data_IF_761716480160
#
_entry.id   IF_761716480160
#
_cell.length_a   1.000
_cell.length_b   1.000
_cell.length_c   1.000
_cell.angle_alpha   90.00
_cell.angle_beta   90.00
_cell.angle_gamma   90.00
#
_symmetry.space_group_name_H-M   'P 1'
#
loop_
_entity.id
_entity.type
_entity.pdbx_description
1 polymer ?
#
# COMPACT_ATOMS: atom_id res chain seq x y z
N UNK A 1 17.69 -0.77 -25.55
CA UNK A 1 16.70 -0.64 -24.55
C UNK A 1 16.77 -1.38 -23.60
N UNK A 2 18.27 -2.02 -23.15
CA UNK A 2 18.12 -3.14 -21.83
C UNK A 2 18.32 -2.40 -20.58
N UNK A 3 18.10 -1.65 -19.78
CA UNK A 3 18.85 -0.62 -18.81
C UNK A 3 17.76 -0.70 -18.05
N UNK A 4 16.37 -1.14 -18.27
CA UNK A 4 15.33 -0.99 -17.31
C UNK A 4 15.35 -1.94 -16.01
N UNK A 5 16.38 -2.86 -16.12
CA UNK A 5 15.77 -3.83 -14.89
C UNK A 5 16.84 -4.58 -14.53
N UNK A 6 17.93 -3.62 -14.26
CA UNK A 6 18.96 -4.06 -13.17
C UNK A 6 18.74 -3.24 -11.95
N UNK A 7 18.04 -3.95 -10.97
CA UNK A 7 17.33 -2.94 -9.70
C UNK A 7 18.56 -3.27 -8.89
N UNK A 8 19.96 -3.20 -9.34
CA UNK A 8 21.20 -3.18 -8.03
C UNK A 8 21.70 -1.80 -8.30
N UNK A 9 21.44 -0.63 -8.79
CA UNK A 9 21.35 0.90 -8.69
C UNK A 9 21.69 0.61 -7.04
N UNK A 10 22.99 1.39 -6.74
CA UNK A 10 23.54 1.58 -5.54
C UNK A 10 22.89 2.67 -4.73
N UNK A 11 21.82 2.73 -3.92
CA UNK A 11 20.84 4.00 -3.90
C UNK A 11 22.17 4.82 -2.83
N UNK A 12 22.86 5.32 -3.52
CA UNK A 12 23.06 6.74 -2.85
C UNK A 12 22.16 7.39 -1.74
N UNK A 13 22.56 7.73 -0.55
CA UNK A 13 22.41 9.02 0.17
C UNK A 13 21.58 9.38 -0.37
N UNK A 14 21.79 9.96 -2.05
CA UNK A 14 20.06 10.33 -2.62
C UNK A 14 19.35 9.54 -3.12
N UNK A 15 19.17 8.36 -2.96
CA UNK A 15 18.09 7.61 -3.11
C UNK A 15 16.98 7.50 -1.76
N UNK A 16 17.75 7.44 -0.92
CA UNK A 16 17.00 7.30 0.67
C UNK A 16 16.40 8.65 0.84
N UNK A 17 16.95 9.88 0.55
CA UNK A 17 16.07 11.23 0.59
C UNK A 17 15.50 11.20 -0.15
N UNK A 18 15.17 10.82 -1.39
CA UNK A 18 14.34 10.61 -2.57
C UNK A 18 13.32 9.85 -2.18
N UNK A 19 13.44 8.82 -1.76
CA UNK A 19 12.20 8.24 -0.92
C UNK A 19 11.08 8.64 0.52
N UNK A 20 12.39 9.56 0.92
CA UNK A 20 11.80 10.03 2.38
C UNK A 20 10.75 11.30 1.95
N UNK A 21 11.13 12.50 1.10
CA UNK A 21 10.72 12.70 0.23
C UNK A 21 9.16 12.46 -0.25
N UNK A 22 9.48 11.81 -1.15
CA UNK A 22 8.01 11.33 -2.03
C UNK A 22 7.09 10.75 -0.75
N UNK A 23 7.56 9.76 0.27
CA UNK A 23 6.01 9.19 1.01
C UNK A 23 5.85 10.82 2.21
N UNK A 24 7.09 11.63 2.06
CA UNK A 24 6.21 12.78 2.92
C UNK A 24 5.17 13.76 1.74
N UNK A 25 5.72 13.83 0.64
CA UNK A 25 4.69 14.45 0.37
C UNK A 25 3.37 13.74 -0.33
N UNK A 26 3.18 12.38 -0.46
CA UNK A 26 2.67 11.43 -0.34
C UNK A 26 1.39 11.46 0.76
N UNK A 27 1.96 11.54 1.99
CA UNK A 27 1.59 11.64 3.22
C UNK A 27 0.38 12.81 3.52
N UNK A 28 1.35 14.15 2.95
CA UNK A 28 0.34 15.09 2.96
C UNK A 28 -0.31 15.15 2.20
N UNK A 29 -0.31 14.81 1.00
CA UNK A 29 -1.76 14.50 0.52
C UNK A 29 -2.61 13.71 0.96
N UNK A 30 -2.69 12.83 0.94
CA UNK A 30 -3.50 11.66 1.68
C UNK A 30 -3.93 12.21 2.75
N UNK A 31 -3.40 13.19 3.66
CA UNK A 31 -3.63 13.86 5.10
C UNK A 31 -5.10 14.55 4.86
N UNK A 32 -4.73 15.48 3.71
CA UNK A 32 -5.56 16.87 2.92
C UNK A 32 -6.85 15.73 2.58
N UNK A 33 -6.31 14.66 1.44
CA UNK A 33 -7.87 13.74 1.15
C UNK A 33 -8.57 13.40 1.96
N UNK A 34 -7.78 12.86 3.35
CA UNK A 34 -8.53 12.30 4.19
C UNK A 34 -9.34 13.63 4.94
N UNK A 35 -8.95 14.33 5.30
CA UNK A 35 -9.72 15.98 5.97
C UNK A 35 -10.95 15.93 4.79
N UNK A 36 -11.02 16.04 3.82
CA UNK A 36 -11.72 16.72 2.78
C UNK A 36 -12.93 15.92 2.72
N UNK A 37 -12.38 14.43 2.61
CA UNK A 37 -13.14 13.19 2.55
C UNK A 37 -13.69 13.06 3.37
N UNK A 38 -13.40 12.32 4.60
CA UNK A 38 -13.97 12.06 5.97
C UNK A 38 -13.90 13.16 7.02
N UNK A 39 -13.84 14.09 7.38
CA UNK A 39 -13.03 15.31 8.18
C UNK A 39 -13.11 14.65 9.67
N UNK A 40 -11.50 13.66 9.36
CA UNK A 40 -11.16 13.67 10.48
C UNK A 40 -9.91 14.72 10.32
N UNK A 41 -9.77 14.72 12.14
CA UNK A 41 -8.53 15.46 12.45
C UNK A 41 -7.19 15.25 12.06
N UNK A 42 -7.10 16.62 11.44
CA UNK A 42 -5.52 16.37 10.50
C UNK A 42 -4.39 16.24 11.35
N UNK A 43 -4.37 16.68 12.41
CA UNK A 43 -2.86 15.98 13.46
C UNK A 43 -3.15 14.66 14.13
N UNK A 44 -4.93 13.94 13.57
CA UNK A 44 -4.33 12.37 14.28
C UNK A 44 -3.84 11.77 12.71
N UNK A 45 -4.66 12.34 11.80
CA UNK A 45 -4.33 11.31 10.57
C UNK A 45 -2.82 11.97 9.98
N UNK A 46 -1.99 12.88 10.61
CA UNK A 46 -0.64 13.03 10.37
C UNK A 46 0.01 12.45 10.99
N UNK A 47 -0.39 12.19 12.37
CA UNK A 47 0.33 11.02 12.65
C UNK A 47 0.18 9.82 12.43
N UNK A 48 -0.63 9.12 11.80
CA UNK A 48 -1.67 8.15 11.53
C UNK A 48 -0.50 7.44 10.71
N UNK A 49 -0.75 8.53 9.42
CA UNK A 49 0.13 8.61 8.40
C UNK A 49 1.79 8.39 8.45
N UNK A 50 2.31 9.50 9.36
CA UNK A 50 4.14 9.46 10.09
C UNK A 50 3.93 7.93 10.48
N UNK A 51 2.81 7.31 11.31
CA UNK A 51 3.28 5.92 11.81
C UNK A 51 3.83 5.40 10.32
N UNK A 52 2.49 5.01 9.48
CA UNK A 52 2.47 4.03 8.75
C UNK A 52 3.81 3.87 7.14
N UNK A 53 4.22 5.63 7.36
CA UNK A 53 5.63 6.31 6.35
C UNK A 53 6.73 5.40 7.11
N UNK A 54 6.61 5.30 8.28
CA UNK A 54 7.79 5.02 9.25
C UNK A 54 7.98 3.55 9.02
N UNK A 55 6.59 2.28 9.23
CA UNK A 55 7.00 1.04 9.01
C UNK A 55 7.11 0.92 7.71
N UNK A 56 6.83 1.69 6.60
CA UNK A 56 6.88 1.43 5.60
C UNK A 56 8.95 1.57 4.99
N UNK A 57 9.18 2.52 5.70
CA UNK A 57 10.92 3.05 5.52
C UNK A 57 11.49 2.03 6.48
N UNK A 58 11.34 1.41 7.25
CA UNK A 58 11.81 0.11 8.14
C UNK A 58 11.77 -1.19 7.29
N UNK A 59 10.41 -1.30 6.43
CA UNK A 59 10.42 -2.74 6.09
C UNK A 59 11.01 -2.37 4.49
N UNK A 60 11.34 -1.39 4.25
CA UNK A 60 12.40 -1.57 2.86
C UNK A 60 13.61 -1.05 2.89
N UNK A 61 13.82 -0.45 4.56
CA UNK A 61 15.84 -0.83 4.77
C UNK A 61 15.97 -1.97 5.10
N UNK A 62 15.10 -3.02 5.57
CA UNK A 62 14.99 -4.39 6.16
C UNK A 62 15.20 -5.52 4.61
N UNK A 63 14.25 -4.83 3.83
CA UNK A 63 15.21 -5.73 1.83
C UNK A 63 16.12 -5.48 1.93
N UNK A 64 16.99 -4.12 1.61
CA UNK A 64 18.09 -3.78 1.62
C UNK A 64 19.26 -4.26 2.62
N UNK A 65 19.42 -4.51 3.44
CA UNK A 65 20.19 -5.30 4.67
C UNK A 65 20.47 -6.85 4.68
N UNK A 66 18.66 -7.55 4.88
CA UNK A 66 18.76 -8.62 4.47
C UNK A 66 19.25 -9.38 2.89
N UNK A 67 19.56 -10.61 3.19
CA UNK A 67 20.19 -11.08 2.26
C UNK A 67 19.15 -12.26 1.28
N UNK A 68 17.69 -12.36 1.44
CA UNK A 68 16.56 -12.59 0.98
C UNK A 68 16.19 -11.90 -0.20
N UNK A 69 16.02 -12.49 -1.29
CA UNK A 69 15.36 -12.38 -2.64
C UNK A 69 13.65 -12.22 -2.18
N UNK A 70 13.39 -11.14 -0.99
CA UNK A 70 11.77 -11.53 -0.33
C UNK A 70 11.78 -9.90 -0.84
N UNK A 71 10.37 -9.68 -1.17
CA UNK A 71 9.73 -8.40 -1.30
C UNK A 71 9.48 -7.15 0.01
N UNK A 72 10.07 -5.95 -0.24
CA UNK A 72 9.85 -4.89 0.83
C UNK A 72 8.45 -5.21 1.30
N UNK A 73 6.98 -5.15 0.77
CA UNK A 73 6.13 -5.73 1.05
C UNK A 73 5.79 -7.15 1.91
N UNK A 74 6.20 -7.69 2.16
CA UNK A 74 6.21 -8.69 3.15
C UNK A 74 6.87 -8.20 4.33
N UNK A 75 8.11 -7.68 4.30
CA UNK A 75 8.52 -7.19 5.55
C UNK A 75 7.42 -6.05 6.03
N UNK A 76 7.26 -5.15 5.42
CA UNK A 76 6.43 -4.26 5.94
C UNK A 76 5.23 -5.14 6.40
N UNK A 77 4.61 -5.85 5.61
CA UNK A 77 3.66 -6.75 6.23
C UNK A 77 3.18 -7.24 7.65
N UNK A 78 4.75 -7.94 8.09
CA UNK A 78 5.06 -8.45 9.28
C UNK A 78 5.43 -7.67 10.36
N UNK A 79 6.19 -6.45 9.93
CA UNK A 79 6.38 -5.59 11.39
C UNK A 79 4.99 -4.97 11.47
N UNK A 80 4.23 -4.86 10.16
CA UNK A 80 2.87 -4.04 10.71
C UNK A 80 1.92 -4.99 11.73
N UNK A 81 1.92 -5.88 11.35
CA UNK A 81 1.15 -7.15 11.82
C UNK A 81 1.92 -7.12 13.56
N UNK A 82 2.88 -7.52 13.57
CA UNK A 82 3.67 -7.74 15.09
C UNK A 82 3.21 -5.84 15.38
N UNK A 83 3.24 -5.19 14.93
CA UNK A 83 2.99 -3.96 16.10
C UNK A 83 1.93 -3.47 16.07
N UNK A 84 1.23 -4.09 15.34
CA UNK A 84 -0.72 -4.13 15.42
C UNK A 84 -1.23 -5.41 16.15
N UNK A 85 -0.14 -6.28 16.58
CA UNK A 85 -0.84 -7.23 17.76
C UNK A 85 -1.16 -7.30 18.86
N UNK A 86 -2.56 -7.53 19.06
CA UNK A 86 -3.24 -7.60 20.25
C UNK A 86 -2.22 -7.60 21.80
N UNK A 87 -2.00 -7.22 22.41
CA UNK A 87 -1.00 -7.63 23.63
C UNK A 87 0.44 -6.72 23.99
N UNK A 88 0.76 -5.85 22.53
CA UNK A 88 1.53 -4.91 22.86
C UNK A 88 1.52 -3.70 23.48
N UNK A 89 1.66 -3.12 24.42
CA UNK A 89 1.54 -1.65 25.09
C UNK A 89 1.33 -0.97 23.97
N UNK A 90 2.04 -0.82 22.80
CA UNK A 90 2.27 0.58 21.90
C UNK A 90 0.65 -0.04 20.58
N UNK A 91 0.28 -1.19 20.80
CA UNK A 91 -0.23 -1.37 19.65
C UNK A 91 -1.84 -0.71 19.75
N UNK A 92 -2.28 -0.37 21.17
CA UNK A 92 -3.63 0.92 21.33
C UNK A 92 -3.39 1.99 20.64
N UNK A 93 -2.30 2.52 20.57
CA UNK A 93 -2.08 3.81 20.12
C UNK A 93 -1.71 3.56 19.05
N UNK A 94 -1.10 3.04 18.54
CA UNK A 94 -0.61 2.59 16.81
C UNK A 94 -2.25 2.52 16.37
N UNK A 95 -2.87 1.83 17.12
CA UNK A 95 -4.15 1.16 16.19
C UNK A 95 -5.27 2.71 15.78
N UNK A 96 -5.43 3.14 17.03
CA UNK A 96 -6.12 4.50 17.14
C UNK A 96 -5.21 5.26 16.31
N UNK A 97 -4.69 6.09 16.06
CA UNK A 97 -3.91 6.60 15.13
C UNK A 97 -4.09 6.69 13.51
N UNK A 98 -3.76 5.32 13.19
CA UNK A 98 -3.77 4.42 12.09
C UNK A 98 -5.16 4.22 11.96
N UNK A 99 -6.68 4.06 12.44
CA UNK A 99 -7.64 4.11 12.32
C UNK A 99 -8.12 5.25 12.09
N UNK A 100 -7.54 6.48 12.46
CA UNK A 100 -8.17 7.63 11.46
C UNK A 100 -7.77 8.40 9.71
N UNK A 101 -7.15 7.02 9.57
CA UNK A 101 -6.60 7.42 8.08
C UNK A 101 -7.28 6.35 7.54
N UNK A 102 -8.18 7.01 6.65
CA UNK A 102 -9.00 5.67 5.95
C UNK A 102 -8.38 5.38 4.71
N UNK A 103 -8.43 4.06 4.36
CA UNK A 103 -8.01 3.21 3.23
C UNK A 103 -8.36 4.11 1.87
N UNK A 104 -9.35 4.42 1.96
CA UNK A 104 -9.87 5.28 0.97
C UNK A 104 -9.58 6.32 0.23
N UNK A 105 -8.86 7.40 1.48
CA UNK A 105 -8.28 8.13 1.18
C UNK A 105 -6.72 8.36 0.70
N UNK A 106 -5.92 6.90 0.91
CA UNK A 106 -4.89 6.68 0.85
C UNK A 106 -4.69 6.14 -0.94
N UNK A 107 -5.99 5.12 -0.93
CA UNK A 107 -6.02 4.43 -2.43
C UNK A 107 -6.78 5.62 -3.62
N UNK A 108 -7.70 6.49 -3.11
CA UNK A 108 -7.45 7.91 -4.18
C UNK A 108 -5.98 8.20 -4.49
N UNK A 109 -5.31 8.95 -3.43
CA UNK A 109 -4.29 9.54 -3.83
C UNK A 109 -3.20 8.24 -4.62
N UNK A 110 -3.00 7.54 -4.31
CA UNK A 110 -2.64 6.32 -5.21
C UNK A 110 -3.15 6.22 -6.91
N UNK A 111 -4.27 6.03 -6.86
CA UNK A 111 -5.11 5.73 -8.10
C UNK A 111 -4.92 7.02 -8.79
N UNK A 112 -4.89 8.68 -8.57
CA UNK A 112 -4.41 9.71 -9.19
C UNK A 112 -2.59 9.16 -9.79
N UNK A 113 -2.08 8.99 -8.78
CA UNK A 113 -1.04 8.84 -9.13
C UNK A 113 -0.56 7.84 -10.05
N UNK A 114 -1.04 6.36 -9.87
CA UNK A 114 -1.09 5.85 -11.40
C UNK A 114 -1.97 6.27 -12.69
N UNK A 115 -3.27 7.07 -12.61
CA UNK A 115 -3.49 7.37 -13.82
C UNK A 115 -2.94 8.58 -14.46
N UNK A 116 -1.68 9.16 -13.97
CA UNK A 116 -0.63 10.15 -14.53
C UNK A 116 0.03 9.01 -14.83
N UNK A 117 0.47 8.42 -14.63
CA UNK A 117 1.37 7.53 -14.74
C UNK A 117 0.56 6.48 -16.59
N UNK A 118 -0.22 6.16 -16.04
CA UNK A 118 -0.95 5.80 -17.57
C UNK A 118 -1.14 6.55 -18.60
N UNK A 119 -1.17 8.01 -18.47
CA UNK A 119 -1.11 9.44 -19.08
C UNK A 119 -0.20 8.97 -19.81
N UNK A 120 1.15 9.04 -19.31
CA UNK A 120 2.53 9.15 -19.89
C UNK A 120 2.22 7.69 -21.20
N UNK A 121 2.12 6.38 -20.76
CA UNK A 121 2.63 5.77 -21.11
C UNK A 121 0.90 5.41 -22.45
N UNK A 122 0.49 6.22 -22.60
CA UNK A 122 -0.77 6.18 -23.82
C UNK A 122 -0.85 5.54 -25.29
N UNK A 123 0.16 5.66 -25.60
CA UNK A 123 0.68 4.93 -26.92
C UNK A 123 0.80 3.15 -26.50
N UNK A 124 1.76 2.62 -25.60
CA UNK A 124 1.28 1.64 -24.99
C UNK A 124 -0.28 0.98 -24.58
N UNK A 125 -0.82 1.82 -23.80
CA UNK A 125 -1.95 1.27 -23.21
C UNK A 125 -3.04 1.10 -24.84
N UNK A 126 -2.70 2.43 -25.53
CA UNK A 126 -3.93 1.96 -26.81
C UNK A 126 -3.35 0.70 -27.63
N UNK A 127 -2.06 0.51 -27.87
CA UNK A 127 -1.45 -0.74 -28.28
C UNK A 127 -2.44 -2.61 -27.89
N UNK A 128 -2.42 -2.45 -26.80
CA UNK A 128 -3.55 -3.34 -25.94
C UNK A 128 -4.99 -3.62 -26.60
N UNK A 129 -5.20 -1.88 -26.47
CA UNK A 129 -6.89 -2.51 -26.95
C UNK A 129 -7.98 -3.02 -26.19
N UNK A 130 -8.86 -3.89 -27.33
CA UNK A 130 -9.89 -4.31 -26.58
C UNK A 130 -9.21 -5.48 -25.04
N UNK A 131 -7.95 -5.97 -25.69
CA UNK A 131 -7.64 -7.36 -24.72
C UNK A 131 -7.10 -6.55 -23.30
N UNK A 132 -7.02 -5.50 -23.37
CA UNK A 132 -6.65 -4.84 -21.70
C UNK A 132 -7.98 -4.79 -21.20
N UNK A 133 -8.93 -4.57 -21.80
CA UNK A 133 -10.56 -4.34 -21.25
C UNK A 133 -11.31 -5.94 -20.64
N UNK A 134 -10.79 -6.98 -21.82
CA UNK A 134 -11.15 -8.43 -21.11
C UNK A 134 -10.13 -8.91 -20.12
N UNK A 135 -9.13 -8.93 -20.34
CA UNK A 135 -8.05 -9.03 -18.87
C UNK A 135 -8.03 -8.63 -17.77
N UNK A 136 -9.15 -7.39 -17.98
CA UNK A 136 -9.39 -6.44 -16.12
C UNK A 136 -10.89 -6.76 -15.84
N UNK A 137 -11.73 -7.52 -16.94
CA UNK A 137 -13.00 -7.63 -16.16
C UNK A 137 -12.62 -9.17 -15.54
N UNK A 138 -11.95 -10.14 -16.39
CA UNK A 138 -11.32 -11.57 -16.00
C UNK A 138 -10.87 -11.49 -14.65
N UNK A 139 -9.68 -10.26 -14.46
CA UNK A 139 -9.13 -10.12 -12.68
C UNK A 139 -9.94 -9.51 -12.14
N UNK A 140 -10.74 -9.03 -12.29
CA UNK A 140 -11.46 -8.13 -11.42
C UNK A 140 -12.70 -9.56 -11.02
N UNK A 141 -13.12 -10.35 -11.79
CA UNK A 141 -14.07 -11.36 -11.52
C UNK A 141 -13.27 -12.52 -10.77
N UNK A 142 -11.84 -12.40 -11.44
CA UNK A 142 -11.11 -13.55 -10.32
C UNK A 142 -10.69 -13.34 -8.85
N UNK A 143 -10.49 -11.85 -8.71
CA UNK A 143 -9.98 -11.67 -7.09
C UNK A 143 -11.43 -11.39 -6.76
N UNK A 144 -12.75 -11.59 -7.26
CA UNK A 144 -13.57 -11.31 -6.39
C UNK A 144 -14.30 -12.53 -6.21
N UNK A 145 -14.39 -13.82 -7.17
CA UNK A 145 -14.64 -15.02 -6.49
C UNK A 145 -13.61 -15.86 -5.83
N UNK A 146 -12.21 -15.33 -5.83
CA UNK A 146 -11.18 -16.11 -5.38
C UNK A 146 -11.21 -15.62 -4.00
N UNK A 147 -11.35 -14.64 -3.48
CA UNK A 147 -11.52 -14.17 -2.55
C UNK A 147 -12.81 -14.76 -1.49
N UNK A 148 -14.19 -14.70 -2.41
CA UNK A 148 -15.32 -15.02 -1.74
C UNK A 148 -15.19 -16.71 -1.50
N UNK A 149 -14.07 -17.22 -2.49
CA UNK A 149 -14.30 -18.83 -2.05
C UNK A 149 -13.16 -18.88 -0.39
N UNK A 150 -12.31 -18.14 -0.73
CA UNK A 150 -11.20 -18.57 0.57
C UNK A 150 -11.95 -17.65 1.75
N UNK A 151 -12.79 -16.98 1.93
CA UNK A 151 -13.56 -16.58 2.90
C UNK A 151 -14.46 -17.81 3.64
N UNK A 152 -15.36 -18.15 2.61
CA UNK A 152 -16.37 -19.14 2.53
C UNK A 152 -15.41 -20.49 3.12
N UNK A 153 -14.08 -20.83 2.82
CA UNK A 153 -13.60 -21.84 3.31
C UNK A 153 -13.58 -21.45 4.75
N UNK A 154 -12.89 -20.52 5.58
CA UNK A 154 -12.31 -20.55 6.51
C UNK A 154 -13.43 -20.12 7.45
N UNK A 155 -14.46 -19.45 7.18
CA UNK A 155 -15.81 -19.71 7.88
C UNK A 155 -16.45 -20.89 7.88
N UNK A 156 -16.51 -22.28 6.91
CA UNK A 156 -16.86 -23.35 7.27
C UNK A 156 -15.99 -24.00 8.09
N UNK A 157 -14.87 -23.46 8.27
CA UNK A 157 -13.66 -24.50 8.97
C UNK A 157 -14.10 -23.57 10.55
N UNK A 158 -13.82 -22.56 10.64
CA UNK A 158 -14.13 -21.90 12.34
C UNK A 158 -15.47 -21.83 12.69
N UNK A 159 -16.38 -22.31 11.82
CA UNK A 159 -17.75 -22.43 12.30
C UNK A 159 -18.55 -21.31 12.82
N UNK A 160 -18.05 -19.77 12.10
CA UNK A 160 -18.58 -18.88 12.00
C UNK A 160 -19.86 -18.69 11.48
N UNK A 161 -21.29 -18.54 11.29
CA UNK A 161 -22.30 -18.58 10.57
C UNK A 161 -22.37 -17.71 9.66
N UNK A 162 -22.25 -17.64 7.97
CA UNK A 162 -22.33 -16.41 7.53
C UNK A 162 -23.44 -15.63 7.40
N UNK A 163 -23.30 -14.55 8.29
CA UNK A 163 -24.26 -13.60 7.99
C UNK A 163 -24.82 -13.20 6.74
#
# INVERSE_FOLDING_TARGET
MPDLIDGSENVSVHGIFNWILLLAIFSVITVIANYLGYKHPIADSLVGMGILSFITLIGVWLERELPFNISSILYISVIGILIAFPGMPTSEVVLYYVSKVELLAIVTVFLAYVGIGMGKSWDEFKALGWRAVVITVLVIAATYYGAAIVAHIVLVLTGVPAA
#
